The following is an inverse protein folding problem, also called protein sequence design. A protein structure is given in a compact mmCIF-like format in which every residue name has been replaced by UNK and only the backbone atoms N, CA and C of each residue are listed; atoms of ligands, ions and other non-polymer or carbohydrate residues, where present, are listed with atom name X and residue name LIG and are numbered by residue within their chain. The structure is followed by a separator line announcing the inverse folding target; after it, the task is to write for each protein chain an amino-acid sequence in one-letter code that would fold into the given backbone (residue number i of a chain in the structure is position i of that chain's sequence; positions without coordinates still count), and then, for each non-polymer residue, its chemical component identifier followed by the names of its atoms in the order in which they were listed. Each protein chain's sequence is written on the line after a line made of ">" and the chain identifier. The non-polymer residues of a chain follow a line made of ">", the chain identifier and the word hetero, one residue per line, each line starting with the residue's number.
data_IF_306368394083
#
_entry.id   IF_306368394083
#
_cell.length_a   1.000
_cell.length_b   1.000
_cell.length_c   1.000
_cell.angle_alpha   90.00
_cell.angle_beta   90.00
_cell.angle_gamma   90.00
#
_symmetry.space_group_name_H-M   'P 1'
#
loop_
_entity.id
_entity.type
_entity.pdbx_description
1 polymer ?
#
# COMPACT_ATOMS: atom_id res chain seq x y z
N UNK A 1 -13.82 12.15 17.57
CA UNK A 1 -14.42 11.70 16.25
C UNK A 1 -13.89 10.55 15.58
N UNK A 2 -13.88 9.91 15.32
CA UNK A 2 -13.54 8.31 13.90
C UNK A 2 -12.86 9.06 13.03
N UNK A 3 -11.63 8.77 12.50
CA UNK A 3 -11.36 9.02 11.39
C UNK A 3 -12.10 7.89 10.51
N UNK A 4 -12.85 8.77 9.42
CA UNK A 4 -13.48 8.09 8.27
C UNK A 4 -12.46 7.18 7.80
N UNK A 5 -12.04 5.94 8.21
CA UNK A 5 -11.95 4.77 7.16
C UNK A 5 -12.22 4.78 5.83
N UNK A 6 -11.50 5.89 5.12
CA UNK A 6 -11.66 6.18 3.38
C UNK A 6 -11.12 4.08 3.11
N UNK A 7 -12.62 3.68 2.40
CA UNK A 7 -12.82 2.47 1.82
C UNK A 7 -12.12 2.57 0.51
N UNK A 8 -10.86 1.95 0.91
CA UNK A 8 -9.82 1.67 -0.87
C UNK A 8 -10.95 0.61 -1.50
N UNK A 9 -11.05 1.31 -2.52
CA UNK A 9 -11.63 0.93 -3.95
C UNK A 9 -10.95 0.19 -4.07
N UNK A 10 -11.12 -0.87 -5.35
CA UNK A 10 -10.67 -2.00 -5.96
C UNK A 10 -9.76 -1.09 -7.05
N UNK A 11 -9.70 0.09 -7.36
CA UNK A 11 -9.22 0.91 -8.26
C UNK A 11 -8.18 1.31 -7.44
N UNK A 12 -8.28 2.03 -6.53
CA UNK A 12 -7.17 2.60 -5.87
C UNK A 12 -6.10 1.75 -5.17
N UNK A 13 -6.87 0.46 -4.63
CA UNK A 13 -5.42 -1.07 -4.61
C UNK A 13 -4.60 -1.27 -5.84
N UNK A 14 -5.13 -1.38 -7.63
CA UNK A 14 -4.58 -1.39 -8.51
C UNK A 14 -3.91 -0.71 -8.84
N UNK A 15 -3.84 0.77 -8.62
CA UNK A 15 -2.92 2.30 -8.70
C UNK A 15 -2.29 1.64 -7.73
N UNK A 16 -2.27 2.01 -6.11
CA UNK A 16 -1.50 1.41 -5.72
C UNK A 16 -0.42 0.66 -5.79
N UNK A 17 -0.53 -1.04 -6.12
CA UNK A 17 -0.06 -1.99 -6.41
C UNK A 17 1.07 -1.69 -7.81
N UNK A 18 0.83 -0.74 -8.40
CA UNK A 18 0.98 -0.56 -9.95
C UNK A 18 2.60 0.50 -9.50
N UNK A 19 2.24 1.15 -8.73
CA UNK A 19 2.76 2.42 -7.80
C UNK A 19 3.66 1.42 -6.98
N UNK A 20 3.30 0.81 -6.61
CA UNK A 20 4.39 0.35 -5.44
C UNK A 20 5.08 -0.61 -6.54
N UNK A 21 5.03 -1.60 -7.10
CA UNK A 21 5.69 -2.19 -8.24
C UNK A 21 6.78 -1.56 -9.31
N UNK A 22 6.13 -0.18 -9.71
CA UNK A 22 7.25 0.44 -10.19
C UNK A 22 8.11 1.31 -9.32
N UNK A 23 8.13 1.10 -7.92
CA UNK A 23 9.00 2.56 -7.27
C UNK A 23 9.83 1.00 -6.13
N UNK A 24 9.29 -0.21 -5.98
CA UNK A 24 10.33 -1.51 -6.07
C UNK A 24 11.78 -1.53 -7.25
N UNK A 25 11.05 -1.51 -8.82
CA UNK A 25 11.97 -1.65 -9.30
C UNK A 25 12.91 -0.64 -9.97
N UNK A 26 12.19 0.57 -9.63
CA UNK A 26 12.87 2.06 -10.29
C UNK A 26 14.15 1.79 -8.55
N UNK A 27 13.51 2.26 -7.49
CA UNK A 27 14.54 1.93 -6.45
C UNK A 27 15.10 0.83 -6.30
N UNK A 28 15.41 0.06 -7.08
CA UNK A 28 15.63 -1.66 -6.39
C UNK A 28 15.36 -1.91 -5.05
N UNK A 29 14.15 -1.77 -4.72
CA UNK A 29 13.57 -2.03 -3.33
C UNK A 29 13.84 -3.38 -2.55
N UNK A 30 14.19 -3.70 -1.50
CA UNK A 30 14.59 -5.33 -1.34
C UNK A 30 13.18 -6.05 -0.72
N UNK A 31 13.03 -7.03 -0.84
CA UNK A 31 11.90 -7.41 -0.24
C UNK A 31 11.45 -7.31 0.99
N UNK A 32 12.34 -7.49 1.99
CA UNK A 32 12.15 -6.99 3.25
C UNK A 32 11.50 -5.67 3.77
N UNK A 33 11.80 -4.54 2.33
CA UNK A 33 11.22 -3.37 2.81
C UNK A 33 10.00 -3.15 2.46
N UNK A 34 9.53 -3.91 1.61
CA UNK A 34 8.21 -4.19 0.67
C UNK A 34 6.99 -4.10 1.17
N UNK A 35 7.10 -4.39 2.56
CA UNK A 35 6.16 -4.51 3.39
C UNK A 35 6.11 -2.93 4.05
N UNK A 36 6.84 -2.54 4.31
CA UNK A 36 7.09 -1.13 4.95
C UNK A 36 6.53 -0.18 3.81
N UNK A 37 7.25 0.15 2.69
CA UNK A 37 7.30 1.19 1.61
C UNK A 37 5.21 0.44 1.08
N UNK A 38 4.88 -0.33 1.06
CA UNK A 38 3.18 -0.45 1.07
C UNK A 38 2.67 0.22 2.10
N UNK A 39 3.06 -0.07 3.42
CA UNK A 39 2.19 0.36 4.64
C UNK A 39 2.24 2.09 4.22
N UNK A 40 3.31 2.44 3.85
CA UNK A 40 3.63 3.94 3.59
C UNK A 40 3.19 4.65 2.94
N UNK A 41 2.49 3.64 1.57
CA UNK A 41 1.71 3.90 0.23
C UNK A 41 0.56 4.12 0.76
N UNK A 42 -0.23 3.02 1.10
CA UNK A 42 -1.78 2.51 1.89
C UNK A 42 -1.73 3.89 2.70
N UNK A 43 -1.27 3.87 4.27
CA UNK A 43 -1.40 5.59 4.92
C UNK A 43 -1.82 6.88 4.33
N UNK A 44 -0.37 7.24 3.17
CA UNK A 44 -0.63 8.33 2.42
C UNK A 44 -1.63 8.30 1.76
N UNK A 45 -2.44 7.43 0.57
CA UNK A 45 -3.48 7.01 0.51
C UNK A 45 -4.72 7.11 1.17
N UNK A 46 -4.95 6.48 2.09
CA UNK A 46 -5.75 6.95 3.21
C UNK A 46 -5.88 7.61 4.18
N UNK A 47 -4.66 8.36 4.54
CA UNK A 47 -4.31 9.08 5.75
C UNK A 47 -4.65 8.42 6.88
N UNK A 48 -4.72 6.97 7.01
CA UNK A 48 -5.29 6.13 8.10
C UNK A 48 -4.05 5.61 8.72
N UNK A 49 -3.80 5.45 9.91
CA UNK A 49 -2.70 4.72 10.48
C UNK A 49 -2.86 3.17 10.57
N UNK A 50 -3.81 2.75 10.50
CA UNK A 50 -4.65 1.77 10.46
C UNK A 50 -4.48 1.16 9.22
N UNK A 51 -3.31 0.10 8.69
CA UNK A 51 -3.80 -0.12 7.29
C UNK A 51 -4.05 -1.94 7.47
N UNK A 52 -4.60 -2.03 6.37
CA UNK A 52 -5.33 -3.80 6.02
C UNK A 52 -3.95 -4.28 5.76
N UNK A 53 -4.16 -5.59 7.01
CA UNK A 53 -2.85 -6.42 6.98
C UNK A 53 -3.18 -7.47 5.63
N UNK A 54 -4.48 -7.48 4.99
CA UNK A 54 -4.77 -8.96 3.74
C UNK A 54 -4.41 -7.59 3.01
N UNK A 55 -4.47 -6.49 2.34
CA UNK A 55 -4.90 -5.35 1.40
C UNK A 55 -3.26 -5.43 1.21
N UNK A 56 -2.15 -5.39 2.17
CA UNK A 56 -1.20 -4.98 2.57
C UNK A 56 -0.08 -6.25 1.26
N UNK A 57 -1.10 -7.74 2.43
CA UNK A 57 -0.25 -8.85 1.80
C UNK A 57 -0.20 -8.58 0.68
N UNK A 58 -1.40 -8.37 -0.37
CA UNK A 58 -2.34 -8.72 -1.76
C UNK A 58 -1.36 -7.70 -2.44
N UNK A 59 -0.83 -6.51 -2.14
CA UNK A 59 -0.04 -5.30 -2.59
C UNK A 59 1.25 -5.69 -3.18
N UNK A 60 2.03 -6.54 -1.51
CA UNK A 60 3.37 -6.80 -1.75
C UNK A 60 3.33 -8.71 -2.47
N UNK A 61 2.53 -9.08 -2.81
CA UNK A 61 1.96 -10.35 -3.29
C UNK A 61 2.49 -10.14 -4.82
N UNK A 62 3.49 -10.94 -5.20
CA UNK A 62 3.90 -11.30 -6.63
C UNK A 62 2.43 -11.44 -7.85
#
# INVERSE_FOLDING_TARGET
>A
MPQPSIPISAFDSDILRNAFIKSVIEDHVPEHRWRELASDFIRDLTGSEDVDADLLEWIVRK
#
